data_IF_739951602180
#
_entry.id   IF_739951602180
#
_cell.length_a   1.000
_cell.length_b   1.000
_cell.length_c   1.000
_cell.angle_alpha   90.00
_cell.angle_beta   90.00
_cell.angle_gamma   90.00
#
_symmetry.space_group_name_H-M   'P 1'
#
loop_
_entity.id
_entity.type
_entity.pdbx_description
1 polymer ?
#
# COMPACT_ATOMS: atom_id res chain seq x y z
N UNK A 1 -22.63 30.60 -10.54
CA UNK A 1 -21.60 29.88 -11.25
C UNK A 1 -21.13 28.71 -11.30
N UNK A 2 -21.59 27.85 -12.35
CA UNK A 2 -21.58 26.38 -12.29
C UNK A 2 -20.07 25.54 -12.57
N UNK A 3 -19.35 25.89 -13.34
CA UNK A 3 -17.82 26.01 -13.30
C UNK A 3 -17.07 25.33 -12.01
N UNK A 4 -16.83 26.32 -11.25
CA UNK A 4 -15.83 25.85 -10.03
C UNK A 4 -16.50 25.00 -9.60
N UNK A 5 -17.76 24.31 -9.49
CA UNK A 5 -18.01 23.06 -8.47
C UNK A 5 -17.94 21.81 -9.41
N UNK A 6 -18.22 22.28 -10.61
CA UNK A 6 -18.14 20.84 -11.52
C UNK A 6 -16.51 20.81 -11.45
N UNK A 7 -15.46 21.86 -11.71
CA UNK A 7 -13.97 21.57 -11.74
C UNK A 7 -13.48 20.74 -10.62
N UNK A 8 -13.50 21.23 -9.14
CA UNK A 8 -13.89 20.85 -8.14
C UNK A 8 -14.06 19.30 -7.59
N UNK A 9 -14.85 18.63 -8.56
CA UNK A 9 -15.98 17.29 -8.69
C UNK A 9 -15.52 16.60 -9.54
N UNK A 10 -14.36 16.88 -10.66
CA UNK A 10 -13.63 16.13 -11.14
C UNK A 10 -12.21 15.17 -10.80
N UNK A 11 -12.24 15.34 -9.30
CA UNK A 11 -10.98 15.21 -8.86
C UNK A 11 -9.25 16.02 -9.11
N UNK A 12 -9.65 16.57 -10.52
CA UNK A 12 -8.36 16.83 -11.20
C UNK A 12 -8.00 18.72 -9.91
N UNK A 13 -8.25 19.43 -8.79
CA UNK A 13 -7.78 20.27 -7.96
C UNK A 13 -7.26 19.89 -6.93
N UNK A 14 -7.49 18.33 -6.45
CA UNK A 14 -7.03 17.81 -5.46
C UNK A 14 -5.98 17.26 -5.67
N UNK A 15 -5.74 16.45 -7.31
CA UNK A 15 -4.85 15.74 -8.11
C UNK A 15 -3.59 16.84 -7.74
N UNK A 16 -3.64 17.72 -8.64
CA UNK A 16 -2.96 18.77 -8.74
C UNK A 16 -1.69 19.28 -7.27
N UNK A 17 -2.70 19.83 -6.12
CA UNK A 17 -2.48 20.05 -4.91
C UNK A 17 -1.54 19.02 -4.17
N UNK A 18 -2.21 17.96 -4.17
CA UNK A 18 -1.37 16.45 -4.36
C UNK A 18 -0.07 16.02 -4.22
N UNK A 19 0.15 16.20 -5.76
CA UNK A 19 1.22 16.57 -6.66
C UNK A 19 2.11 17.37 -6.23
N UNK A 20 1.38 18.55 -5.80
CA UNK A 20 2.32 19.71 -5.43
C UNK A 20 3.71 19.30 -4.23
N UNK A 21 2.83 18.98 -3.19
CA UNK A 21 2.94 18.11 -2.10
C UNK A 21 4.31 17.78 -1.99
N UNK A 22 3.88 16.54 -2.54
CA UNK A 22 4.71 15.71 -3.53
C UNK A 22 5.77 15.75 -3.86
N UNK A 23 6.17 16.54 -4.53
CA UNK A 23 7.30 17.07 -5.67
C UNK A 23 8.10 17.74 -4.86
N UNK A 24 6.98 18.58 -3.62
CA UNK A 24 7.82 19.13 -2.73
C UNK A 24 8.70 18.66 -1.87
N UNK A 25 8.44 17.32 -1.58
CA UNK A 25 9.19 15.94 -0.76
C UNK A 25 9.95 15.65 -1.46
N UNK A 26 10.29 16.04 -3.16
CA UNK A 26 11.24 15.36 -3.38
C UNK A 26 10.56 13.72 -4.41
N UNK A 27 9.41 13.60 -4.41
CA UNK A 27 9.27 12.68 -5.48
C UNK A 27 9.17 12.90 -6.70
N UNK A 28 9.05 12.09 -7.72
CA UNK A 28 9.35 12.06 -8.81
C UNK A 28 7.76 12.13 -9.61
N UNK A 29 7.20 12.42 -10.06
CA UNK A 29 5.35 12.58 -10.48
C UNK A 29 5.08 11.99 -11.55
N UNK A 30 4.90 11.09 -12.43
CA UNK A 30 4.22 10.12 -13.42
C UNK A 30 3.06 10.49 -13.99
N UNK A 31 1.84 11.35 -13.03
CA UNK A 31 0.36 11.16 -13.78
C UNK A 31 -0.17 10.08 -13.38
N UNK A 32 -1.14 9.60 -14.26
CA UNK A 32 -2.13 8.24 -13.94
C UNK A 32 -1.08 7.18 -14.27
N UNK A 33 -2.00 6.17 -13.69
CA UNK A 33 -1.05 5.10 -13.90
C UNK A 33 -2.19 4.26 -14.19
N UNK A 34 -2.35 3.71 -15.71
CA UNK A 34 -2.81 3.26 -16.12
C UNK A 34 -2.96 1.28 -16.21
N UNK A 35 -4.19 1.00 -15.64
CA UNK A 35 -4.06 -0.94 -15.61
C UNK A 35 -4.99 -1.55 -16.10
N UNK A 36 -5.27 -3.13 -16.77
CA UNK A 36 -5.96 -3.24 -17.46
C UNK A 36 -6.65 -4.29 -16.58
N UNK A 37 -7.90 -4.37 -16.29
CA UNK A 37 -8.54 -5.59 -15.26
C UNK A 37 -10.09 -5.86 -15.91
N UNK A 38 -10.64 -7.05 -15.80
CA UNK A 38 -11.98 -7.59 -16.07
C UNK A 38 -12.83 -6.10 -14.98
N UNK A 39 -14.10 -5.86 -15.86
CA UNK A 39 -15.13 -4.87 -15.39
C UNK A 39 -16.30 -6.39 -15.05
N UNK A 40 -17.12 -5.75 -14.55
CA UNK A 40 -18.29 -7.03 -14.08
C UNK A 40 -19.08 -7.29 -15.09
N UNK A 41 -18.84 -7.36 -16.08
CA UNK A 41 -18.94 -8.18 -17.07
C UNK A 41 -18.37 -8.98 -17.43
N UNK A 42 -16.26 -8.91 -17.47
CA UNK A 42 -15.57 -10.18 -17.34
C UNK A 42 -15.42 -9.65 -18.88
N UNK A 43 -15.29 -8.07 -19.11
CA UNK A 43 -14.26 -8.07 -20.02
C UNK A 43 -13.26 -6.82 -19.67
N UNK A 44 -12.04 -7.30 -20.52
CA UNK A 44 -10.88 -6.17 -20.07
C UNK A 44 -11.39 -4.92 -20.11
N UNK A 45 -11.43 -4.06 -19.35
CA UNK A 45 -10.97 -2.37 -19.41
C UNK A 45 -9.79 -1.73 -18.90
N UNK A 46 -9.56 -1.18 -19.94
CA UNK A 46 -8.54 -0.06 -19.04
C UNK A 46 -9.11 0.55 -17.87
N UNK A 47 -8.47 1.05 -16.43
CA UNK A 47 -8.76 1.89 -15.80
C UNK A 47 -7.47 2.59 -14.98
N UNK A 48 -7.59 3.87 -14.52
CA UNK A 48 -6.15 4.43 -13.94
C UNK A 48 -6.56 4.65 -12.52
N UNK A 49 -5.59 5.07 -11.90
CA UNK A 49 -5.08 5.64 -10.61
C UNK A 49 -4.52 6.88 -10.61
N UNK A 50 -5.18 7.80 -10.38
CA UNK A 50 -4.64 9.41 -10.75
C UNK A 50 -3.35 9.40 -10.81
N UNK A 51 -2.66 9.33 -9.53
CA UNK A 51 -1.49 9.91 -9.67
C UNK A 51 -0.54 8.31 -9.19
N UNK A 52 0.89 8.17 -9.83
CA UNK A 52 1.51 7.84 -9.84
C UNK A 52 3.42 8.24 -9.47
N UNK A 53 4.22 7.89 -8.65
CA UNK A 53 4.90 8.51 -7.77
C UNK A 53 5.94 7.71 -7.17
N UNK A 54 7.09 7.89 -7.47
CA UNK A 54 8.44 7.33 -6.73
C UNK A 54 9.14 8.50 -5.70
N UNK A 55 10.14 7.78 -4.80
CA UNK A 55 11.27 8.65 -4.68
C UNK A 55 12.31 8.01 -4.25
N UNK A 56 13.47 8.07 -4.51
CA UNK A 56 14.31 7.04 -4.28
C UNK A 56 15.18 7.12 -3.05
N UNK A 57 15.42 6.52 -2.03
CA UNK A 57 15.78 7.08 -0.42
C UNK A 57 16.87 6.23 -0.23
N UNK A 58 18.23 6.74 -0.44
CA UNK A 58 19.34 6.06 -0.78
C UNK A 58 20.10 5.59 0.65
N UNK A 59 20.68 4.83 0.59
CA UNK A 59 21.63 4.30 1.43
C UNK A 59 23.05 4.16 0.51
N UNK A 60 24.43 4.25 1.41
CA UNK A 60 25.45 4.29 0.58
C UNK A 60 25.67 3.24 -0.23
N UNK A 61 25.19 1.93 -0.25
CA UNK A 61 25.15 1.14 -1.10
C UNK A 61 23.91 0.31 -1.67
N UNK A 62 22.67 0.82 -1.55
CA UNK A 62 21.53 0.18 -2.34
C UNK A 62 20.37 1.49 -2.04
N UNK A 63 20.01 1.26 -3.10
CA UNK A 63 18.80 2.54 -3.76
C UNK A 63 17.12 1.47 -3.31
N UNK A 64 16.84 2.33 -1.86
CA UNK A 64 15.38 2.07 -1.98
C UNK A 64 14.65 3.03 -2.95
N UNK A 65 13.86 2.38 -3.64
CA UNK A 65 12.47 2.72 -4.44
C UNK A 65 11.45 2.95 -3.50
N UNK A 66 10.86 4.04 -2.76
CA UNK A 66 9.38 4.32 -2.32
C UNK A 66 8.61 4.42 -3.84
N UNK A 67 7.57 3.76 -4.46
CA UNK A 67 6.82 3.93 -5.15
C UNK A 67 5.43 4.19 -4.49
N UNK A 68 4.53 4.93 -5.04
CA UNK A 68 3.21 4.81 -4.54
C UNK A 68 2.24 5.55 -5.60
N UNK A 69 0.61 4.41 -5.06
CA UNK A 69 -0.30 5.24 -5.80
C UNK A 69 -1.58 5.81 -5.44
N UNK A 70 -1.44 6.86 -5.73
CA UNK A 70 -2.65 7.82 -4.97
C UNK A 70 -3.69 8.20 -5.63
N UNK A 71 -5.27 7.56 -5.53
CA UNK A 71 -6.25 8.62 -5.53
C UNK A 71 -6.41 9.22 -5.10
N UNK A 72 -7.13 9.85 -5.62
CA UNK A 72 -7.73 11.64 -4.89
C UNK A 72 -9.19 11.69 -5.03
N UNK A 73 -10.17 11.96 -3.71
CA UNK A 73 -11.09 12.01 -3.81
C UNK A 73 -11.69 13.05 -2.97
N UNK A 74 -12.07 14.40 -3.76
CA UNK A 74 -12.94 15.52 -3.32
C UNK A 74 -14.02 15.13 -2.76
N UNK A 75 -14.57 15.80 -1.82
CA UNK A 75 -16.21 15.99 -1.30
C UNK A 75 -16.37 17.12 -1.22
N UNK A 76 -17.47 17.49 -0.72
CA UNK A 76 -18.03 18.98 -0.74
C UNK A 76 -17.61 18.82 1.15
N UNK A 77 -17.20 20.38 1.23
CA UNK A 77 -17.25 20.73 2.97
C UNK A 77 -18.71 19.83 3.55
N UNK A 78 -18.21 19.35 4.95
CA UNK A 78 -19.45 18.67 5.55
C UNK A 78 -19.91 17.23 5.66
N UNK A 79 -18.91 16.92 4.57
CA UNK A 79 -18.95 15.40 4.30
C UNK A 79 -17.83 14.58 5.20
N UNK A 80 -18.05 13.49 5.69
CA UNK A 80 -17.44 12.70 6.92
C UNK A 80 -17.30 11.75 6.33
N UNK A 81 -15.86 11.14 6.33
CA UNK A 81 -15.96 9.71 6.27
C UNK A 81 -15.91 8.47 7.87
N UNK A 82 -16.78 7.81 7.58
CA UNK A 82 -17.02 7.04 9.44
C UNK A 82 -16.65 5.95 8.79
N UNK A 83 -15.45 5.59 9.91
CA UNK A 83 -14.67 4.18 9.66
C UNK A 83 -15.04 3.13 11.11
N UNK A 84 -15.43 1.92 10.85
CA UNK A 84 -15.44 1.04 11.97
C UNK A 84 -13.85 0.68 11.92
N UNK A 85 -13.59 0.78 13.26
CA UNK A 85 -12.06 0.08 13.78
C UNK A 85 -12.17 -1.15 13.61
N UNK A 86 -11.02 -2.26 13.53
CA UNK A 86 -10.55 -3.42 13.57
C UNK A 86 -10.43 -3.66 14.82
N UNK A 87 -11.44 -4.83 15.09
CA UNK A 87 -11.94 -5.52 15.97
C UNK A 87 -10.80 -6.22 17.20
N UNK A 88 -9.90 -6.48 16.70
CA UNK A 88 -8.98 -7.09 17.25
C UNK A 88 -7.57 -6.43 17.94
N UNK A 89 -6.99 -7.16 18.78
CA UNK A 89 -5.62 -6.49 19.65
C UNK A 89 -5.20 -6.74 18.76
N UNK A 90 -4.45 -7.62 17.37
CA UNK A 90 -3.62 -8.47 17.20
C UNK A 90 -3.64 -7.54 15.55
N UNK A 91 -3.14 -6.33 15.08
CA UNK A 91 -3.25 -5.45 14.04
C UNK A 91 -2.86 -6.23 12.90
N UNK A 92 -3.68 -6.18 12.09
CA UNK A 92 -2.83 -6.71 10.36
C UNK A 92 -1.78 -5.59 9.79
N UNK A 93 -0.85 -6.39 10.41
CA UNK A 93 0.74 -5.29 9.45
C UNK A 93 1.08 -5.96 7.77
N UNK A 94 1.54 -4.70 7.34
CA UNK A 94 1.57 -4.74 5.95
C UNK A 94 1.25 -3.47 5.09
N UNK A 95 0.96 -2.64 5.60
CA UNK A 95 0.49 -1.31 4.31
C UNK A 95 2.23 -0.96 3.25
N UNK A 96 2.97 -0.91 3.55
CA UNK A 96 4.12 -1.34 2.75
C UNK A 96 4.45 -2.45 2.38
N UNK A 97 4.51 -2.89 1.24
CA UNK A 97 5.23 -3.40 0.22
C UNK A 97 6.44 -3.87 -0.25
N UNK A 98 7.17 -4.89 0.22
CA UNK A 98 8.34 -4.85 -0.29
C UNK A 98 8.96 -5.98 -1.19
N UNK A 99 10.09 -5.66 -2.42
CA UNK A 99 10.41 -6.60 -3.30
C UNK A 99 11.76 -7.64 -2.15
N UNK A 100 11.82 -7.06 -0.35
CA UNK A 100 12.91 -8.00 -0.35
C UNK A 100 12.91 -9.50 -0.33
N UNK A 101 11.72 -10.00 -0.20
CA UNK A 101 11.64 -11.30 -0.54
C UNK A 101 12.25 -12.03 -1.77
N UNK A 102 12.80 -11.23 -2.90
CA UNK A 102 13.64 -11.44 -4.16
C UNK A 102 14.80 -11.59 -4.13
N UNK A 103 15.56 -11.02 -3.18
CA UNK A 103 16.93 -10.35 -2.74
C UNK A 103 17.20 -11.12 -1.48
N UNK A 104 18.96 -10.97 -0.68
CA UNK A 104 19.13 -11.96 0.29
C UNK A 104 19.05 -10.11 1.34
N UNK A 105 18.40 -9.34 1.10
CA UNK A 105 18.52 -8.05 2.13
C UNK A 105 16.98 -7.86 2.88
N UNK A 106 17.43 -7.98 4.47
CA UNK A 106 15.84 -7.76 5.04
C UNK A 106 15.89 -6.06 5.44
N UNK A 107 14.71 -6.12 5.58
CA UNK A 107 14.07 -4.77 6.62
C UNK A 107 13.71 -4.75 8.04
N UNK A 108 14.46 -4.41 9.15
CA UNK A 108 13.69 -4.38 10.10
C UNK A 108 11.97 -4.65 10.07
N UNK A 109 11.45 -3.65 10.08
CA UNK A 109 10.02 -3.55 9.80
C UNK A 109 9.66 -2.97 11.25
N UNK A 110 9.97 -3.08 11.85
CA UNK A 110 9.63 -2.10 13.52
C UNK A 110 9.40 -1.12 13.04
N UNK A 111 9.95 0.26 12.08
CA UNK A 111 9.34 1.62 12.58
C UNK A 111 8.00 1.66 11.79
N UNK A 112 8.45 1.49 10.36
CA UNK A 112 7.01 1.37 9.76
C UNK A 112 5.83 0.68 10.44
N UNK A 113 5.60 -0.36 11.28
CA UNK A 113 4.86 -1.23 11.78
C UNK A 113 4.32 -0.02 13.19
N UNK A 114 5.48 0.40 13.98
CA UNK A 114 4.90 1.49 14.54
C UNK A 114 4.35 2.58 13.99
N UNK A 115 4.89 3.22 12.87
CA UNK A 115 4.16 3.93 12.15
C UNK A 115 2.57 3.79 11.59
N UNK A 116 2.41 2.37 11.45
CA UNK A 116 1.17 2.10 11.18
C UNK A 116 -0.05 1.60 12.47
N UNK A 117 0.47 1.17 13.19
CA UNK A 117 -0.16 1.40 14.87
C UNK A 117 -0.65 2.72 15.13
N UNK A 118 0.30 3.76 14.72
CA UNK A 118 -0.32 5.33 15.07
C UNK A 118 -0.88 5.65 14.49
N UNK A 119 -1.35 4.55 13.32
CA UNK A 119 -2.41 5.34 12.30
C UNK A 119 -3.61 4.63 12.61
N UNK A 120 -3.09 3.69 12.82
CA UNK A 120 -4.92 2.60 13.53
C UNK A 120 -5.48 1.75 12.06
N UNK A 121 -5.78 0.84 12.37
CA UNK A 121 -6.66 -0.04 11.08
C UNK A 121 -7.96 -0.04 11.40
N UNK A 122 -8.59 0.02 10.47
CA UNK A 122 -10.19 0.07 10.04
C UNK A 122 -10.49 -0.96 9.10
N UNK A 123 -11.77 -2.09 9.39
CA UNK A 123 -12.28 -2.93 8.55
C UNK A 123 -13.13 -2.21 7.52
N UNK A 124 -13.71 -1.35 7.50
CA UNK A 124 -15.09 -0.32 6.59
C UNK A 124 -15.24 0.71 6.68
N UNK A 125 -15.52 1.36 5.93
CA UNK A 125 -16.55 2.82 6.06
C UNK A 125 -17.50 3.05 5.24
N UNK A 126 -17.70 4.51 5.85
CA UNK A 126 -19.52 4.82 4.80
C UNK A 126 -19.21 6.44 4.83
N UNK A 127 -19.50 6.99 3.63
CA UNK A 127 -19.73 8.18 4.02
C UNK A 127 -20.96 8.90 4.42
N UNK A 128 -20.80 10.08 5.16
CA UNK A 128 -22.16 10.63 5.38
C UNK A 128 -22.04 11.94 5.04
N UNK A 129 -23.00 12.70 3.97
CA UNK A 129 -23.34 14.01 3.45
C UNK A 129 -23.20 15.00 4.37
N UNK A 130 -23.03 16.59 3.86
CA UNK A 130 -23.45 17.53 5.04
C UNK A 130 -25.27 17.41 5.16
N UNK A 131 -26.25 17.07 4.48
CA UNK A 131 -27.21 16.50 5.28
C UNK A 131 -27.87 15.21 6.36
N UNK A 132 -26.66 14.56 6.70
CA UNK A 132 -26.91 13.42 7.43
C UNK A 132 -27.14 11.94 6.51
N UNK A 133 -27.41 12.04 5.43
CA UNK A 133 -27.81 11.10 4.49
C UNK A 133 -26.07 10.04 4.35
N UNK A 134 -26.18 8.84 4.62
CA UNK A 134 -25.43 7.45 4.51
C UNK A 134 -25.55 6.97 3.35
N UNK A 135 -24.11 7.02 2.95
CA UNK A 135 -24.18 6.13 1.48
C UNK A 135 -22.77 5.26 1.29
N UNK A 136 -22.91 4.28 1.41
CA UNK A 136 -22.32 3.04 1.51
C UNK A 136 -20.97 2.64 0.86
N UNK A 137 -20.72 3.97 -0.34
CA UNK A 137 -19.67 3.37 -1.21
C UNK A 137 -18.63 4.31 -1.40
N UNK A 138 -18.46 5.39 -0.41
CA UNK A 138 -17.90 6.89 -0.80
C UNK A 138 -16.03 6.79 -0.65
N UNK A 139 -15.48 6.16 0.42
CA UNK A 139 -14.34 5.59 0.97
C UNK A 139 -14.22 4.53 -0.33
N UNK A 140 -15.08 3.39 -0.42
CA UNK A 140 -14.65 2.28 -0.84
C UNK A 140 -14.25 2.32 -2.66
N UNK A 141 -15.14 3.12 -3.44
CA UNK A 141 -14.39 3.16 -4.59
C UNK A 141 -13.38 3.32 -4.82
N UNK A 142 -13.04 4.25 -4.37
CA UNK A 142 -11.64 5.06 -4.18
C UNK A 142 -10.31 3.70 -4.17
N UNK A 143 -10.68 3.17 -2.38
CA UNK A 143 -9.84 2.44 -2.28
C UNK A 143 -10.10 1.19 -3.26
N UNK A 144 -11.13 0.61 -3.77
CA UNK A 144 -11.25 -0.49 -4.67
C UNK A 144 -9.88 -0.24 -6.00
N UNK A 145 -10.35 0.81 -6.69
CA UNK A 145 -9.41 0.96 -7.45
C UNK A 145 -7.58 1.07 -7.28
N UNK A 146 -7.22 1.56 -6.36
CA UNK A 146 -5.92 1.52 -5.31
C UNK A 146 -5.64 -0.06 -5.58
N UNK A 147 -6.82 -1.09 -4.79
CA UNK A 147 -6.82 -2.51 -4.43
C UNK A 147 -6.33 -3.35 -5.54
N UNK A 148 -6.72 -2.88 -7.17
CA UNK A 148 -6.75 -3.68 -8.08
C UNK A 148 -5.41 -3.28 -8.80
N UNK A 149 -4.80 -1.94 -8.81
CA UNK A 149 -3.77 -1.14 -8.71
C UNK A 149 -2.97 -2.24 -8.42
N UNK A 150 -3.13 -2.46 -7.06
CA UNK A 150 -1.02 -2.41 -6.64
C UNK A 150 -1.25 -3.98 -6.77
N UNK A 151 -1.57 -4.86 -7.35
CA UNK A 151 -0.98 -6.46 -7.63
C UNK A 151 -0.32 -6.44 -8.97
N UNK A 152 -0.80 -5.70 -9.87
CA UNK A 152 -0.56 -5.14 -11.32
C UNK A 152 1.43 -3.96 -11.00
N UNK A 153 1.36 -2.80 -10.28
CA UNK A 153 2.41 -2.60 -9.43
C UNK A 153 3.23 -3.46 -8.97
N UNK A 154 3.12 -4.17 -7.76
CA UNK A 154 3.72 -5.02 -7.84
C UNK A 154 4.19 -6.27 -8.80
N UNK A 155 3.80 -7.21 -9.69
CA UNK A 155 4.48 -7.44 -10.89
C UNK A 155 5.12 -7.36 -11.13
N UNK A 156 4.76 -5.82 -11.57
CA UNK A 156 5.97 -4.94 -12.56
C UNK A 156 7.49 -4.64 -11.85
N UNK A 157 7.10 -4.54 -10.31
CA UNK A 157 8.32 -4.05 -9.67
C UNK A 157 8.82 -5.33 -9.52
N UNK A 158 8.76 -6.85 -8.82
CA UNK A 158 8.89 -8.10 -9.05
C UNK A 158 9.63 -8.15 -9.93
N UNK A 159 9.00 -8.08 -11.65
CA UNK A 159 10.16 -8.25 -13.10
C UNK A 159 10.69 -7.07 -12.91
N UNK A 160 10.73 -6.05 -12.51
CA UNK A 160 12.20 -5.29 -12.53
C UNK A 160 13.47 -5.75 -11.42
N UNK A 161 12.87 -5.96 -10.78
CA UNK A 161 13.80 -6.74 -9.07
C UNK A 161 14.46 -7.92 -9.74
N UNK A 162 13.90 -8.91 -10.83
CA UNK A 162 14.54 -9.97 -11.22
C UNK A 162 15.24 -9.95 -12.39
N UNK A 163 14.94 -8.83 -13.62
CA UNK A 163 15.47 -8.30 -14.64
C UNK A 163 17.11 -7.28 -14.59
N UNK A 164 17.31 -6.18 -13.35
CA UNK A 164 18.05 -5.63 -12.83
C UNK A 164 18.80 -5.57 -12.02
N UNK A 165 18.34 -6.47 -11.19
CA UNK A 165 18.95 -6.50 -9.47
C UNK A 165 19.30 -7.62 -9.13
N UNK A 166 19.79 -8.48 -9.76
CA UNK A 166 19.52 -10.11 -9.67
C UNK A 166 20.90 -10.61 -9.02
N UNK A 167 21.97 -9.85 -8.37
CA UNK A 167 23.25 -9.89 -7.61
C UNK A 167 23.15 -10.00 -6.46
N UNK A 168 22.81 -8.36 -6.10
CA UNK A 168 23.39 -7.76 -4.43
C UNK A 168 22.71 -7.41 -3.81
N UNK A 169 21.05 -7.23 -4.56
CA UNK A 169 19.56 -6.81 -3.57
C UNK A 169 20.62 -5.02 -3.56
N UNK A 170 20.96 -4.59 -4.72
CA UNK A 170 20.90 -3.58 -5.05
C UNK A 170 19.94 -2.64 -5.02
N UNK A 171 18.67 -3.03 -5.44
CA UNK A 171 17.77 -2.15 -5.42
C UNK A 171 16.65 -2.93 -5.14
N UNK A 172 15.91 -1.95 -4.01
CA UNK A 172 14.51 -2.81 -2.94
C UNK A 172 13.44 -1.69 -3.24
N UNK A 173 12.58 -2.10 -3.83
CA UNK A 173 11.04 -1.44 -4.10
C UNK A 173 10.22 -1.47 -3.18
N UNK A 174 9.65 -0.11 -2.61
CA UNK A 174 8.63 -0.41 -1.36
C UNK A 174 7.51 0.56 -1.96
N UNK A 175 6.18 -0.47 -2.10
CA UNK A 175 4.80 -0.10 -3.00
C UNK A 175 3.96 0.78 -1.44
N UNK A 176 3.35 1.42 -1.75
CA UNK A 176 2.20 1.79 -0.61
C UNK A 176 1.13 2.82 -1.42
N UNK A 177 -0.45 2.25 -1.23
CA UNK A 177 -1.37 2.64 -1.93
C UNK A 177 -1.52 3.69 -0.82
N UNK A 178 -2.43 5.03 -1.89
CA UNK A 178 -2.72 6.12 -1.04
C UNK A 178 -3.95 6.41 -0.98
N UNK A 179 -5.10 6.78 -0.37
CA UNK A 179 -6.33 7.59 -1.01
C UNK A 179 -6.31 8.95 -0.29
N UNK A 180 -6.37 10.36 -1.17
CA UNK A 180 -6.37 11.00 -0.35
C UNK A 180 -7.81 12.20 -0.24
N UNK A 181 -8.05 12.26 0.69
CA UNK A 181 -9.75 13.04 0.81
C UNK A 181 -9.62 14.36 0.95
N UNK A 182 -10.38 15.34 0.51
CA UNK A 182 -10.90 16.29 1.43
C UNK A 182 -12.19 16.17 2.58
N UNK A 183 -12.73 14.48 3.45
CA UNK A 183 -13.66 14.31 3.77
C UNK A 183 -12.76 14.38 5.60
N UNK A 184 -13.52 14.83 6.20
CA UNK A 184 -13.26 14.48 7.26
C UNK A 184 -13.15 13.06 7.81
N UNK A 185 -12.18 12.69 8.10
CA UNK A 185 -11.89 11.05 8.94
C UNK A 185 -12.28 10.80 9.64
N UNK A 186 -13.03 9.80 10.18
CA UNK A 186 -13.75 9.91 11.81
C UNK A 186 -13.71 8.55 12.41
N UNK A 187 -13.78 7.66 13.17
CA UNK A 187 -13.69 5.95 13.25
C UNK A 187 -14.45 6.49 14.61
N UNK A 188 -15.31 5.17 14.81
CA UNK A 188 -16.01 4.83 15.85
C UNK A 188 -15.18 4.18 17.10
N UNK A 189 -15.97 5.35 17.86
CA UNK A 189 -15.22 5.00 19.47
C UNK A 189 -15.05 3.47 19.76
N UNK A 190 -14.21 3.35 20.70
CA UNK A 190 -14.38 1.33 21.29
C UNK A 190 -15.08 1.42 22.19
N UNK A 191 -15.75 0.00 22.27
CA UNK A 191 -16.95 -0.18 23.21
C UNK A 191 -18.18 0.45 23.22
N UNK A 192 -18.65 0.49 22.31
CA UNK A 192 -20.44 1.67 21.81
C UNK A 192 -21.26 0.26 21.48
N UNK A 193 -22.26 0.53 22.51
CA UNK A 193 -23.52 -0.08 22.43
C UNK A 193 -24.68 0.24 21.18
N UNK A 194 -25.44 -0.19 20.69
CA UNK A 194 -26.81 0.02 19.45
C UNK A 194 -27.45 1.49 20.31
N UNK A 195 -27.48 1.39 21.64
CA UNK A 195 -28.15 2.01 22.03
C UNK A 195 -27.18 3.70 22.34
N UNK A 196 -25.82 3.74 22.05
CA UNK A 196 -25.26 4.96 22.47
C UNK A 196 -25.33 5.68 20.95
N UNK A 197 -25.59 5.02 19.92
CA UNK A 197 -25.79 5.68 18.66
C UNK A 197 -26.91 6.50 18.62
N UNK A 198 -28.40 5.99 19.40
CA UNK A 198 -29.64 6.06 19.52
C UNK A 198 -29.98 7.26 20.07
N UNK A 199 -28.96 7.78 21.21
CA UNK A 199 -29.21 8.80 22.23
C UNK A 199 -27.65 9.97 21.81
N UNK A 200 -27.34 9.09 20.83
CA UNK A 200 -26.17 10.39 20.19
C UNK A 200 -26.83 11.53 19.92
N UNK A 201 -26.21 12.87 20.39
CA UNK A 201 -26.58 14.22 19.61
C UNK A 201 -26.18 14.95 18.29
N UNK A 202 -24.41 14.14 18.89
CA UNK A 202 -23.48 14.80 17.62
C UNK A 202 -22.92 13.38 17.47
N UNK A 203 -21.99 13.76 16.61
CA UNK A 203 -20.98 12.50 15.35
C UNK A 203 -20.00 12.58 16.93
N UNK A 204 -19.70 13.57 17.49
CA UNK A 204 -18.31 13.11 18.32
C UNK A 204 -18.79 12.83 19.53
N UNK A 205 -20.09 12.36 20.07
CA UNK A 205 -20.75 11.42 20.78
C UNK A 205 -20.01 10.03 20.52
N UNK A 206 -20.05 9.64 19.51
CA UNK A 206 -19.71 8.19 18.78
C UNK A 206 -18.66 8.30 17.85
N UNK A 207 -18.09 8.90 17.81
CA UNK A 207 -16.52 8.46 17.09
C UNK A 207 -15.85 10.16 17.41
N UNK A 208 -14.04 9.89 16.78
CA UNK A 208 -13.37 10.95 16.39
C UNK A 208 -12.91 11.05 15.44
N UNK A 209 -12.11 12.21 15.36
CA UNK A 209 -11.69 12.88 13.85
C UNK A 209 -10.43 12.43 14.28
N UNK A 210 -9.99 11.78 13.07
CA UNK A 210 -8.75 11.16 12.41
C UNK A 210 -7.82 11.88 11.48
N UNK A 211 -6.77 12.18 11.49
CA UNK A 211 -5.77 12.71 10.16
C UNK A 211 -5.38 11.67 9.13
N UNK A 212 -5.44 10.37 9.09
CA UNK A 212 -5.54 9.45 8.39
C UNK A 212 -6.05 7.62 8.90
N UNK A 213 -6.32 7.08 8.28
CA UNK A 213 -6.82 5.57 9.18
C UNK A 213 -5.72 4.52 7.84
N UNK A 214 -5.74 3.23 8.52
CA UNK A 214 -5.43 2.43 7.34
C UNK A 214 -6.46 1.50 7.25
N UNK A 215 -7.19 1.52 5.83
CA UNK A 215 -8.55 0.68 5.83
C UNK A 215 -7.83 -0.53 5.38
N UNK A 216 -8.28 -1.97 6.13
CA UNK A 216 -7.67 -3.36 6.16
C UNK A 216 -9.07 -4.13 5.76
N UNK A 217 -9.06 -4.41 4.44
CA UNK A 217 -10.13 -5.15 3.89
C UNK A 217 -9.58 -6.64 3.36
N UNK A 218 -9.94 -7.85 3.71
CA UNK A 218 -9.45 -9.25 3.22
C UNK A 218 -10.34 -8.66 1.70
N UNK A 219 -9.68 -9.86 0.53
CA UNK A 219 -9.71 -9.55 -1.36
C UNK A 219 -11.14 -10.59 -1.36
N UNK A 220 -12.46 -9.57 -1.70
CA UNK A 220 -13.32 -10.35 -2.42
C UNK A 220 -13.49 -11.21 -3.27
N UNK A 221 -13.84 -11.83 -3.66
CA UNK A 221 -13.54 -13.12 -5.27
C UNK A 221 -13.06 -12.49 -6.04
N UNK A 222 -13.58 -10.97 -6.74
CA UNK A 222 -12.96 -11.03 -7.91
C UNK A 222 -11.96 -10.35 -7.86
N UNK A 223 -11.83 -9.60 -7.24
CA UNK A 223 -9.99 -8.93 -6.42
C UNK A 223 -9.05 -10.32 -6.48
N UNK A 224 -9.72 -11.32 -5.55
CA UNK A 224 -8.13 -12.50 -5.19
C UNK A 224 -8.62 -13.18 -6.95
N UNK A 225 -9.44 -13.57 -7.50
CA UNK A 225 -9.48 -14.20 -8.94
C UNK A 225 -8.48 -13.44 -9.74
N UNK A 226 -8.60 -11.78 -9.75
CA UNK A 226 -7.38 -11.03 -10.19
C UNK A 226 -6.31 -11.05 -10.01
N UNK A 227 -6.02 -10.68 -8.70
CA UNK A 227 -4.29 -10.96 -7.86
C UNK A 227 -3.80 -12.33 -8.10
N UNK A 228 -4.87 -13.20 -7.85
CA UNK A 228 -4.02 -15.11 -8.49
C UNK A 228 -3.64 -14.96 -9.89
N UNK A 229 -4.66 -14.67 -10.48
CA UNK A 229 -3.98 -14.65 -11.85
C UNK A 229 -2.74 -14.25 -12.11
N UNK A 230 -2.81 -12.34 -11.84
CA UNK A 230 -0.94 -12.15 -12.15
C UNK A 230 -0.09 -12.63 -11.47
N UNK A 231 -0.12 -13.73 -10.34
CA UNK A 231 0.50 -14.09 -9.59
C UNK A 231 1.20 -15.89 -10.15
N UNK A 232 0.14 -16.11 -10.81
CA UNK A 232 0.06 -17.40 -11.79
C UNK A 232 0.69 -16.80 -12.84
N UNK A 233 0.45 -15.89 -13.45
CA UNK A 233 1.32 -15.07 -14.91
C UNK A 233 2.94 -15.01 -14.69
N UNK A 234 3.04 -14.30 -13.50
CA UNK A 234 3.96 -13.88 -12.63
C UNK A 234 5.36 -15.29 -12.57
N UNK A 235 4.82 -16.29 -11.82
CA UNK A 235 5.13 -17.34 -11.80
C UNK A 235 5.73 -17.98 -13.15
N UNK A 236 4.90 -18.25 -14.11
CA UNK A 236 4.76 -18.65 -15.58
C UNK A 236 5.50 -18.35 -16.46
N UNK A 237 6.28 -16.87 -16.15
CA UNK A 237 6.91 -16.14 -16.93
C UNK A 237 8.03 -16.35 -16.73
N UNK A 238 8.57 -16.35 -15.26
CA UNK A 238 9.94 -16.43 -14.61
C UNK A 238 9.86 -17.77 -13.89
N UNK A 239 10.29 -19.04 -14.77
CA UNK A 239 10.65 -19.83 -14.01
C UNK A 239 11.81 -19.99 -13.86
N UNK A 240 12.73 -19.60 -13.52
CA UNK A 240 13.74 -19.06 -12.67
C UNK A 240 14.11 -18.71 -11.16
N UNK A 241 12.38 -18.28 -10.83
CA UNK A 241 12.06 -17.33 -9.66
C UNK A 241 12.18 -18.51 -8.15
N UNK A 242 12.12 -20.22 -8.98
CA UNK A 242 12.16 -21.26 -7.78
C UNK A 242 13.51 -21.18 -7.39
N UNK A 243 14.66 -21.49 -8.39
CA UNK A 243 16.00 -21.67 -8.77
C UNK A 243 16.63 -20.26 -7.28
N UNK A 244 15.83 -19.34 -7.02
CA UNK A 244 16.31 -18.04 -6.76
C UNK A 244 15.71 -17.79 -5.18
N UNK A 245 14.60 -18.23 -4.80
CA UNK A 245 14.17 -18.36 -3.68
C UNK A 245 14.83 -20.11 -3.10
N UNK A 246 15.04 -20.62 -3.53
CA UNK A 246 16.39 -21.81 -3.08
C UNK A 246 17.27 -21.42 -2.83
N UNK A 247 18.23 -20.76 -3.31
CA UNK A 247 19.27 -20.06 -3.53
C UNK A 247 19.65 -19.16 -2.19
N UNK A 248 18.23 -18.25 -2.08
CA UNK A 248 18.30 -17.71 -0.86
C UNK A 248 17.99 -18.19 0.59
N UNK A 249 17.16 -19.25 0.50
CA UNK A 249 17.11 -20.11 1.52
C UNK A 249 18.48 -20.81 2.09
N UNK A 250 19.32 -20.88 1.47
CA UNK A 250 20.80 -21.08 2.13
C UNK A 250 21.68 -20.15 2.74
N UNK A 251 20.92 -18.89 2.45
CA UNK A 251 21.74 -18.13 3.28
C UNK A 251 21.14 -17.27 4.35
N UNK A 252 20.03 -17.41 3.81
CA UNK A 252 18.95 -16.58 5.02
C UNK A 252 19.23 -17.80 6.39
N UNK A 253 19.73 -17.23 7.37
CA UNK A 253 20.75 -18.44 8.50
C UNK A 253 20.85 -17.42 9.62
N UNK A 254 20.67 -18.08 10.44
CA UNK A 254 20.13 -17.22 12.41
C UNK A 254 19.30 -17.82 12.67
N UNK A 255 19.24 -17.11 14.26
CA UNK A 255 18.20 -17.69 15.24
C UNK A 255 16.70 -16.35 14.93
N UNK A 256 17.00 -15.61 13.74
CA UNK A 256 15.78 -14.89 13.02
C UNK A 256 15.16 -15.58 12.06
N UNK A 257 15.70 -16.21 11.39
CA UNK A 257 15.42 -17.40 9.90
C UNK A 257 14.75 -19.01 10.90
N UNK A 258 15.35 -19.08 12.19
CA UNK A 258 14.56 -20.27 12.74
C UNK A 258 13.12 -20.12 12.97
N UNK A 259 12.40 -19.00 13.08
CA UNK A 259 11.00 -17.96 13.55
C UNK A 259 10.56 -17.70 12.02
N UNK A 260 10.94 -17.81 10.83
CA UNK A 260 10.68 -17.11 9.87
C UNK A 260 10.90 -17.94 8.63
N UNK A 261 9.73 -17.91 7.91
CA UNK A 261 10.18 -19.18 6.33
C UNK A 261 10.64 -18.01 4.95
N UNK A 262 11.59 -18.73 4.91
CA UNK A 262 12.43 -18.31 3.71
C UNK A 262 11.00 -18.08 2.35
N UNK A 263 11.10 -17.17 1.73
CA UNK A 263 10.16 -17.17 0.36
C UNK A 263 10.05 -18.55 -0.25
N UNK A 264 9.03 -18.79 -0.27
CA UNK A 264 8.35 -20.04 -1.46
C UNK A 264 7.51 -19.24 -2.35
N UNK A 265 7.39 -20.26 -3.61
CA UNK A 265 6.64 -19.81 -4.88
C UNK A 265 5.25 -19.31 -4.02
N UNK A 266 4.39 -19.88 -2.97
CA UNK A 266 3.38 -19.70 -2.39
C UNK A 266 3.17 -18.56 -1.54
N UNK A 267 4.49 -17.97 -1.19
CA UNK A 267 4.48 -17.02 -0.06
C UNK A 267 4.21 -15.80 -1.08
N UNK A 268 5.39 -15.96 -2.50
CA UNK A 268 5.19 -14.92 -3.94
C UNK A 268 3.97 -14.42 -3.96
N UNK A 269 2.98 -15.64 -4.12
CA UNK A 269 1.58 -15.63 -4.91
C UNK A 269 0.63 -14.99 -3.74
N UNK A 270 1.24 -15.64 -2.37
CA UNK A 270 0.50 -15.06 -1.20
C UNK A 270 0.56 -13.36 -1.48
N UNK A 271 1.48 -12.89 -1.73
CA UNK A 271 1.98 -11.26 -1.64
C UNK A 271 1.03 -10.54 -2.79
N UNK A 272 0.75 -11.18 -3.84
CA UNK A 272 -0.02 -10.33 -4.84
C UNK A 272 -1.44 -10.24 -4.24
N UNK A 273 -1.69 -10.98 -3.33
CA UNK A 273 -3.12 -10.98 -2.61
C UNK A 273 -2.94 -9.92 -1.97
N UNK A 274 -2.43 -9.70 -0.80
CA UNK A 274 -1.95 -9.10 0.38
C UNK A 274 -1.93 -7.68 0.23
N UNK A 275 -0.84 -7.34 -1.08
CA UNK A 275 -0.98 -6.32 -1.50
C UNK A 275 -2.04 -5.58 -2.14
N UNK A 276 -3.01 -6.02 -1.65
CA UNK A 276 -4.70 -5.43 -2.30
C UNK A 276 -5.49 -5.59 -1.17
N UNK A 277 -5.23 -5.84 0.10
CA UNK A 277 -5.98 -5.62 1.30
C UNK A 277 -5.87 -4.43 1.77
N UNK A 278 -4.74 -3.47 1.98
CA UNK A 278 -4.87 -2.24 2.61
C UNK A 278 -4.22 -1.27 1.92
N UNK A 279 -4.85 0.06 2.25
CA UNK A 279 -4.81 1.06 2.11
C UNK A 279 -5.01 2.32 3.09
N UNK A 280 -4.20 3.62 2.71
CA UNK A 280 -3.81 4.36 3.60
C UNK A 280 -4.74 5.59 3.03
N UNK A 281 -5.69 5.69 3.71
CA UNK A 281 -6.64 7.05 3.73
C UNK A 281 -5.75 8.38 4.63
N UNK A 282 -5.95 9.27 3.95
CA UNK A 282 -5.45 10.37 4.07
C UNK A 282 -6.09 11.76 3.98
N UNK A 283 -6.69 12.69 4.88
CA UNK A 283 -7.19 13.65 4.76
C UNK A 283 -5.95 14.62 4.46
N UNK A 284 -6.37 15.54 3.66
CA UNK A 284 -5.43 15.84 2.63
C UNK A 284 -4.80 16.96 3.25
N UNK A 285 -5.45 17.62 4.16
CA UNK A 285 -4.62 18.65 5.18
C UNK A 285 -3.52 18.12 5.92
N UNK A 286 -3.31 16.88 6.10
CA UNK A 286 -2.82 15.98 6.89
C UNK A 286 -1.43 14.92 5.91
N UNK A 287 -1.69 15.49 4.59
CA UNK A 287 -0.99 14.25 3.87
C UNK A 287 0.50 14.60 3.69
N UNK A 288 0.84 16.03 4.06
CA UNK A 288 2.19 16.34 4.18
C UNK A 288 2.79 15.88 5.15
N UNK A 289 2.46 15.97 6.15
CA UNK A 289 3.48 15.49 7.79
C UNK A 289 3.18 13.59 8.02
N UNK A 290 1.97 13.48 7.23
CA UNK A 290 1.94 11.46 7.08
C UNK A 290 2.94 11.27 6.23
N UNK A 291 3.22 11.82 5.44
CA UNK A 291 4.22 11.17 4.06
C UNK A 291 5.56 11.37 4.97
N UNK A 292 5.96 12.36 5.60
CA UNK A 292 7.33 12.60 6.16
C UNK A 292 7.09 11.86 7.49
N UNK A 293 6.33 10.91 8.28
CA UNK A 293 6.19 9.96 8.64
C UNK A 293 6.61 8.16 8.69
N UNK A 294 5.57 8.49 6.63
CA UNK A 294 5.47 7.14 6.17
C UNK A 294 7.32 7.17 6.24
N UNK A 295 7.82 8.00 5.61
CA UNK A 295 9.36 8.06 4.74
C UNK A 295 10.23 7.97 6.06
N UNK A 296 10.11 9.10 7.25
CA UNK A 296 10.82 8.71 8.37
C UNK A 296 10.72 7.28 8.72
N UNK A 297 9.85 6.65 8.79
CA UNK A 297 9.71 4.70 9.24
C UNK A 297 10.43 4.06 8.62
N UNK A 298 9.88 4.67 7.31
CA UNK A 298 10.81 3.45 6.09
C UNK A 298 12.76 3.94 6.34
N UNK A 299 12.55 5.33 6.92
CA UNK A 299 13.76 4.99 6.73
C UNK A 299 14.68 4.52 7.53
N UNK A 300 14.21 4.64 9.11
CA UNK A 300 14.47 3.73 9.80
C UNK A 300 15.03 2.26 9.80
N UNK A 301 14.12 2.27 8.95
CA UNK A 301 13.94 0.52 9.08
C UNK A 301 15.36 0.23 8.35
N UNK A 302 15.38 1.00 6.83
CA UNK A 302 17.04 0.79 6.12
C UNK A 302 17.77 1.04 6.81
N UNK A 303 17.90 1.99 7.70
CA UNK A 303 19.42 2.31 8.29
C UNK A 303 19.68 1.45 9.17
N UNK A 304 18.60 0.33 9.46
CA UNK A 304 18.93 -1.14 10.42
C UNK A 304 18.63 -2.29 9.24
N UNK A 305 18.49 -2.21 8.10
CA UNK A 305 19.01 -3.35 7.36
C UNK A 305 19.61 -3.98 7.90
N UNK A 306 19.51 -5.25 7.14
CA UNK A 306 20.42 -7.13 7.54
C UNK A 306 20.63 -7.75 6.09
N UNK A 307 22.25 -8.07 6.39
CA UNK A 307 22.34 -8.05 4.76
C UNK A 307 22.68 -9.78 5.11
N UNK A 308 22.42 -11.08 4.61
CA UNK A 308 22.64 -12.20 5.21
C UNK A 308 23.33 -12.92 4.18
N UNK A 309 23.59 -12.56 2.86
CA UNK A 309 24.94 -12.80 1.72
C UNK A 309 24.40 -11.95 0.65
N UNK A 310 25.83 -12.31 -0.11
CA UNK A 310 26.52 -11.56 -1.35
C UNK A 310 26.23 -12.88 -2.59
N UNK A 311 25.55 -12.21 -3.42
CA UNK A 311 25.22 -13.32 -5.10
C UNK A 311 26.82 -13.36 -5.74
N UNK A 312 27.69 -14.60 -6.15
CA UNK A 312 28.54 -14.52 -6.86
C UNK A 312 27.86 -14.95 -8.20
N UNK A 313 28.08 -14.20 -9.18
CA UNK A 313 27.78 -14.55 -10.78
C UNK A 313 29.11 -15.94 -11.26
N UNK A 314 28.61 -16.83 -11.01
CA UNK A 314 29.73 -17.95 -12.17
C UNK A 314 29.00 -17.92 -13.80
N UNK A 315 29.57 -18.35 -14.55
CA UNK A 315 29.40 -19.51 -15.58
C UNK A 315 28.42 -20.20 -15.65
N UNK A 316 28.08 -20.87 -15.12
CA UNK A 316 27.11 -21.83 -15.22
C UNK A 316 26.08 -21.64 -14.09
N UNK A 317 26.22 -20.60 -13.52
CA UNK A 317 24.98 -20.07 -12.57
C UNK A 317 25.18 -19.62 -11.92
N UNK A 318 24.42 -19.11 -10.71
CA UNK A 318 24.39 -18.18 -9.65
C UNK A 318 24.60 -18.94 -8.12
N UNK A 319 25.37 -18.46 -7.58
CA UNK A 319 25.42 -18.76 -5.93
C UNK A 319 25.91 -17.47 -5.02
N UNK A 320 24.68 -17.67 -3.83
CA UNK A 320 24.78 -17.11 -2.52
C UNK A 320 25.46 -17.18 -1.58
N UNK A 321 26.68 -16.56 -1.42
CA UNK A 321 27.58 -16.68 -0.78
C UNK A 321 26.89 -16.04 0.88
N UNK A 322 27.51 -16.57 2.11
CA UNK A 322 26.89 -15.89 3.01
C UNK A 322 27.98 -15.20 3.43
N UNK A 323 27.70 -14.20 4.00
CA UNK A 323 28.64 -13.32 4.60
C UNK A 323 29.40 -13.86 5.83
#
# INVERSE_FOLDING_TARGET
MNWKKGLLRTGLPLEYVTSGILNNKGHEIFGDYPYIRPNENKELKEFSVDIRTHKCLASNERLFTLSMLIECKYRQPGTSWIFSPYPSSIVPIGLVQSSEDLVPVRLNGSSVYEFEESIGYCISGVELDSNGNGKTDGAKHGAFQLRFAMPVLLKSSFEHVLKYDWYEGRTIELLCPILVTTSEIRVIKPNLALSDFDIAKELDDVTELREAVILNEGTGPQLKEFADSLADEFVKNHPELQNRLSELDTVLVGEEWEKRYSPDIDTIKRIFSSSAERVLIVNYEYLDIIIERLESAIMKDIENEEVYGKIIKFKDGLQIIKN
#
